data_IF_720765307399
#
_entry.id   IF_720765307399
#
_cell.length_a   1.000
_cell.length_b   1.000
_cell.length_c   1.000
_cell.angle_alpha   90.00
_cell.angle_beta   90.00
_cell.angle_gamma   90.00
#
_symmetry.space_group_name_H-M   'P 1'
#
loop_
_entity.id
_entity.type
_entity.pdbx_description
1 polymer ?
#
# COMPACT_ATOMS: atom_id res chain seq x y z
N UNK A 1 51.85 27.91 -11.68
CA UNK A 1 50.85 28.00 -11.81
C UNK A 1 49.63 26.62 -12.08
N UNK A 2 50.15 26.03 -12.99
CA UNK A 2 49.13 25.15 -13.73
C UNK A 2 48.36 23.88 -12.55
N UNK A 3 49.89 23.56 -11.80
CA UNK A 3 49.58 22.21 -10.54
C UNK A 3 48.85 22.48 -9.76
N UNK A 4 48.74 24.12 -9.46
CA UNK A 4 47.86 24.59 -8.17
C UNK A 4 46.82 24.41 -8.36
N UNK A 5 46.54 25.14 -10.02
CA UNK A 5 44.57 24.98 -10.29
C UNK A 5 44.59 23.48 -10.54
N UNK A 6 44.93 22.61 -10.79
CA UNK A 6 44.46 21.19 -10.73
C UNK A 6 44.56 20.96 -9.22
N UNK A 7 45.24 21.31 -8.39
CA UNK A 7 45.25 20.59 -6.82
C UNK A 7 43.55 21.28 -6.03
N UNK A 8 43.10 22.78 -6.86
CA UNK A 8 42.25 23.63 -6.38
C UNK A 8 40.54 22.94 -6.57
N UNK A 9 41.05 22.07 -8.28
CA UNK A 9 39.85 21.61 -9.36
C UNK A 9 39.28 20.73 -8.45
N UNK A 10 40.86 19.42 -7.61
CA UNK A 10 40.42 18.60 -7.26
C UNK A 10 39.80 18.60 -5.68
N UNK A 11 40.22 19.43 -5.13
CA UNK A 11 39.31 19.58 -3.51
C UNK A 11 38.36 19.92 -4.20
N UNK A 12 37.47 21.08 -5.10
CA UNK A 12 36.49 21.05 -5.24
C UNK A 12 35.57 20.03 -5.63
N UNK A 13 36.07 19.06 -6.64
CA UNK A 13 35.71 17.90 -6.33
C UNK A 13 35.45 16.90 -5.55
N UNK A 14 35.99 17.04 -4.68
CA UNK A 14 35.77 16.41 -3.57
C UNK A 14 34.65 16.98 -2.83
N UNK A 15 34.94 18.08 -2.33
CA UNK A 15 33.82 18.72 -1.44
C UNK A 15 32.30 18.71 -2.57
N UNK A 16 32.37 18.72 -3.85
CA UNK A 16 31.01 18.42 -4.42
C UNK A 16 30.25 16.99 -3.97
N UNK A 17 31.36 15.88 -4.52
CA UNK A 17 31.25 14.84 -3.60
C UNK A 17 30.73 14.26 -2.45
N UNK A 18 31.37 14.89 -1.30
CA UNK A 18 30.88 14.98 -0.41
C UNK A 18 29.47 15.34 0.35
N UNK A 19 28.90 16.57 -0.47
CA UNK A 19 27.92 17.61 -0.31
C UNK A 19 26.74 16.70 -1.30
N UNK A 20 27.07 16.04 -1.69
CA UNK A 20 26.22 15.09 -2.55
C UNK A 20 25.68 13.59 -1.71
N UNK A 21 26.99 13.06 -1.01
CA UNK A 21 26.82 11.99 -0.76
C UNK A 21 26.09 12.08 0.88
N UNK A 22 26.23 13.20 1.72
CA UNK A 22 25.00 14.05 2.77
C UNK A 22 23.93 13.93 2.37
N UNK A 23 23.72 14.77 1.47
CA UNK A 23 22.36 14.91 0.85
C UNK A 23 21.23 13.99 0.55
N UNK A 24 22.20 12.40 0.03
CA UNK A 24 21.66 11.43 -0.37
C UNK A 24 21.63 10.40 0.75
N UNK A 25 22.24 10.30 1.88
CA UNK A 25 22.24 9.91 3.13
C UNK A 25 21.06 10.38 3.66
N UNK A 26 20.92 11.75 3.73
CA UNK A 26 19.98 12.76 4.34
C UNK A 26 18.42 11.96 3.44
N UNK A 27 18.10 12.05 2.07
CA UNK A 27 17.31 11.48 1.49
C UNK A 27 16.65 10.04 1.75
N UNK A 28 17.86 9.08 2.19
CA UNK A 28 18.06 7.48 2.60
C UNK A 28 17.22 7.31 4.05
N UNK A 29 17.39 8.12 4.67
CA UNK A 29 17.11 8.17 6.33
C UNK A 29 15.56 8.99 6.50
N UNK A 30 15.40 9.74 5.37
CA UNK A 30 14.11 10.07 5.11
C UNK A 30 12.88 9.13 4.62
N UNK A 31 13.31 8.37 3.48
CA UNK A 31 12.60 7.34 2.94
C UNK A 31 12.37 6.31 3.79
N UNK A 32 13.69 5.55 4.60
CA UNK A 32 13.16 4.96 6.05
C UNK A 32 12.41 4.78 6.59
N UNK A 33 12.34 6.30 7.12
CA UNK A 33 11.22 6.66 8.56
C UNK A 33 9.71 6.74 7.82
N UNK A 34 9.34 7.06 6.77
CA UNK A 34 8.56 7.22 5.63
C UNK A 34 7.97 5.41 5.39
N UNK A 35 8.78 4.67 5.02
CA UNK A 35 8.54 3.42 4.70
C UNK A 35 7.93 2.66 6.21
N UNK A 36 8.74 3.11 7.35
CA UNK A 36 8.53 2.42 8.59
C UNK A 36 6.95 3.03 9.10
N UNK A 37 7.13 3.89 9.17
CA UNK A 37 5.91 4.75 9.19
C UNK A 37 4.31 4.14 8.83
N UNK A 38 4.45 3.96 7.22
CA UNK A 38 3.97 3.37 6.61
C UNK A 38 3.55 1.96 6.91
N UNK A 39 4.52 1.18 7.14
CA UNK A 39 4.04 -0.38 7.76
C UNK A 39 3.59 -0.53 9.11
N UNK A 40 3.88 1.05 10.04
CA UNK A 40 3.24 0.15 11.37
C UNK A 40 2.09 1.07 11.43
N UNK A 41 1.17 1.98 10.51
CA UNK A 41 0.41 2.09 10.05
C UNK A 41 -0.69 0.92 9.25
N UNK A 42 0.20 0.28 8.54
CA UNK A 42 -0.51 -0.80 7.66
C UNK A 42 -0.79 -2.10 9.19
N UNK A 43 0.20 -2.65 9.69
CA UNK A 43 0.04 -3.30 10.70
C UNK A 43 -1.14 -3.01 11.81
N UNK A 44 -1.41 -1.99 12.25
CA UNK A 44 -2.52 -1.07 12.42
C UNK A 44 -3.86 -1.70 12.02
N UNK A 45 -3.89 -1.47 10.83
CA UNK A 45 -4.95 -2.12 9.79
C UNK A 45 -5.21 -3.46 10.04
N UNK A 46 -3.89 -4.26 10.67
CA UNK A 46 -4.11 -5.63 10.58
C UNK A 46 -3.39 -6.56 9.42
N UNK A 47 -2.51 -5.55 8.37
CA UNK A 47 -2.30 -6.02 7.28
C UNK A 47 -0.72 -5.85 7.31
N UNK A 48 0.30 -5.99 6.24
CA UNK A 48 1.82 -5.81 6.05
C UNK A 48 1.94 -6.09 4.46
N UNK A 49 2.90 -5.44 4.37
CA UNK A 49 2.84 -5.35 2.31
C UNK A 49 2.84 -6.46 1.87
N UNK A 50 3.22 -7.59 2.96
CA UNK A 50 3.42 -9.02 2.67
C UNK A 50 1.91 -10.33 2.57
N UNK A 51 1.29 -9.40 3.31
CA UNK A 51 -0.06 -9.90 3.16
C UNK A 51 -1.21 -9.19 2.48
N UNK A 52 -1.12 -7.83 2.59
CA UNK A 52 -2.16 -7.05 1.92
C UNK A 52 -3.07 -7.73 0.56
N UNK A 53 -1.85 -8.43 -0.60
CA UNK A 53 -2.56 -8.81 -1.53
C UNK A 53 -3.59 -9.99 -0.79
N UNK A 54 -3.48 -10.92 -0.05
CA UNK A 54 -4.01 -12.30 0.42
C UNK A 54 -5.29 -11.29 1.15
N UNK A 55 -5.31 -10.20 1.94
CA UNK A 55 -6.29 -10.15 2.67
C UNK A 55 -7.38 -9.24 1.66
N UNK A 56 -6.88 -8.42 0.87
CA UNK A 56 -7.89 -7.99 -0.25
C UNK A 56 -8.47 -9.44 -0.93
N UNK A 57 -7.99 -10.28 -1.35
CA UNK A 57 -8.60 -11.21 -2.06
C UNK A 57 -9.37 -11.93 -1.46
N UNK A 58 -9.53 -12.26 0.16
CA UNK A 58 -9.95 -13.34 1.22
C UNK A 58 -11.33 -11.75 1.47
N UNK A 59 -11.34 -10.42 1.80
CA UNK A 59 -11.99 -9.24 1.82
C UNK A 59 -13.23 -9.88 0.44
N UNK A 60 -12.54 -9.49 -0.67
CA UNK A 60 -13.64 -9.89 -1.98
C UNK A 60 -14.11 -11.06 -2.37
N UNK A 61 -13.56 -12.36 -1.46
CA UNK A 61 -14.30 -13.61 -1.68
C UNK A 61 -15.34 -13.62 -0.40
N UNK A 62 -15.29 -12.77 0.49
CA UNK A 62 -16.52 -12.83 1.62
C UNK A 62 -17.76 -11.93 1.45
N UNK A 63 -17.39 -11.04 0.38
CA UNK A 63 -18.07 -10.08 -0.23
C UNK A 63 -18.93 -10.47 -1.51
N UNK A 64 -18.57 -11.19 -2.43
CA UNK A 64 -19.23 -12.09 -2.89
C UNK A 64 -20.44 -13.37 -2.38
N UNK A 65 -19.86 -14.05 -1.64
CA UNK A 65 -20.32 -14.91 -0.83
C UNK A 65 -21.96 -14.10 -0.03
N UNK A 66 -21.62 -13.12 0.87
CA UNK A 66 -22.50 -12.08 1.48
C UNK A 66 -23.64 -11.81 0.22
N UNK A 67 -23.16 -11.49 -0.94
CA UNK A 67 -24.13 -10.95 -1.63
C UNK A 67 -24.65 -12.17 -2.20
N UNK A 68 -24.32 -13.29 -2.25
CA UNK A 68 -25.19 -14.56 -2.82
C UNK A 68 -25.95 -15.00 -2.11
N UNK A 69 -25.71 -14.59 -0.63
CA UNK A 69 -26.52 -15.09 0.71
C UNK A 69 -27.89 -14.02 0.46
N UNK A 70 -27.84 -12.85 0.64
CA UNK A 70 -29.02 -12.07 0.40
C UNK A 70 -29.26 -11.95 -0.58
N UNK A 71 -29.08 -12.51 -1.91
CA UNK A 71 -29.62 -12.69 -3.28
C UNK A 71 -31.15 -13.64 -3.10
N UNK A 72 -30.20 -14.88 -2.32
CA UNK A 72 -31.37 -16.18 -2.01
C UNK A 72 -31.92 -15.87 -1.11
N UNK A 73 -31.71 -15.21 -0.27
CA UNK A 73 -33.04 -14.89 0.78
C UNK A 73 -33.92 -13.87 0.06
N UNK A 74 -33.39 -12.45 -0.69
CA UNK A 74 -34.63 -11.97 -0.82
C UNK A 74 -35.49 -12.92 -2.51
N UNK A 75 -35.02 -13.64 -3.10
CA UNK A 75 -35.31 -14.59 -3.80
C UNK A 75 -36.59 -15.98 -3.18
N UNK A 76 -36.32 -16.15 -2.20
CA UNK A 76 -36.60 -17.14 -1.56
C UNK A 76 -38.43 -16.42 -0.65
N UNK A 77 -37.90 -15.27 0.03
CA UNK A 77 -39.12 -14.04 0.59
C UNK A 77 -40.34 -13.61 -0.69
N UNK A 78 -39.42 -13.56 -1.91
CA UNK A 78 -40.23 -12.86 -3.33
C UNK A 78 -41.32 -14.70 -3.76
N UNK A 79 -40.29 -15.64 -3.89
CA UNK A 79 -41.53 -16.66 -3.76
C UNK A 79 -42.23 -17.33 -3.19
N UNK A 80 -42.19 -16.91 -2.12
CA UNK A 80 -43.12 -17.14 -0.77
C UNK A 80 -44.50 -16.18 -0.98
N UNK A 81 -44.09 -15.19 -1.37
CA UNK A 81 -45.36 -14.68 -1.65
C UNK A 81 -46.45 -14.54 -2.77
N UNK A 82 -46.26 -15.54 -3.81
CA UNK A 82 -46.49 -15.84 -5.48
C UNK A 82 -47.53 -16.99 -4.58
N UNK A 83 -47.11 -18.07 -3.99
CA UNK A 83 -47.79 -19.36 -3.53
C UNK A 83 -49.29 -18.84 -2.66
N UNK A 84 -49.29 -17.91 -2.53
CA UNK A 84 -50.37 -17.39 -0.93
C UNK A 84 -51.60 -16.79 -2.08
N UNK A 85 -51.15 -16.49 -3.43
CA UNK A 85 -52.32 -15.82 -4.18
C UNK A 85 -53.11 -16.75 -5.63
N UNK A 86 -53.13 -18.25 -5.06
CA UNK A 86 -53.76 -18.99 -6.00
C UNK A 86 -54.23 -20.10 -5.14
N UNK A 87 -54.89 -20.03 -4.60
CA UNK A 87 -55.72 -20.86 -3.86
C UNK A 87 -57.39 -19.90 -3.98
N UNK A 88 -58.01 -20.19 -4.94
CA UNK A 88 -59.63 -20.23 -5.18
C UNK A 88 -60.33 -21.29 -5.63
#
# INVERSE_FOLDING_TARGET
MELTAKLQALQRAVEEKRALRDRLEGQLQSLDRQWNELVEEMKGLGVTPDTIEEEIARLQQEARALMEEAEALLSKEVTSHDDDSFSF
#
